data_IF_765414567559
#
_entry.id   IF_765414567559
#
_cell.length_a   1.000
_cell.length_b   1.000
_cell.length_c   1.000
_cell.angle_alpha   90.00
_cell.angle_beta   90.00
_cell.angle_gamma   90.00
#
_symmetry.space_group_name_H-M   'P 1'
#
loop_
_entity.id
_entity.type
_entity.pdbx_description
1 polymer ?
#
# COMPACT_ATOMS: atom_id res chain seq x y z
N UNK A 1 -4.59 -16.83 10.91
CA UNK A 1 -5.57 -16.77 10.24
C UNK A 1 -6.25 -17.88 10.05
N UNK A 2 -7.76 -18.06 10.64
CA UNK A 2 -8.36 -19.22 10.31
C UNK A 2 -9.29 -18.87 9.20
N UNK A 3 -9.23 -19.69 7.65
CA UNK A 3 -9.98 -19.71 7.31
C UNK A 3 -11.37 -20.53 6.84
N UNK A 4 -12.65 -20.13 7.33
CA UNK A 4 -13.57 -21.38 7.28
C UNK A 4 -14.60 -21.13 6.38
N UNK A 5 -13.63 -22.02 5.21
CA UNK A 5 -14.28 -22.19 3.71
C UNK A 5 -14.49 -23.53 3.71
N UNK A 6 -15.52 -23.91 2.53
CA UNK A 6 -15.44 -25.43 1.69
C UNK A 6 -14.68 -25.24 0.91
N UNK A 7 -14.12 -24.43 0.17
CA UNK A 7 -13.60 -24.28 -0.86
C UNK A 7 -12.25 -25.05 -0.61
N UNK A 8 -11.58 -25.10 -1.34
CA UNK A 8 -9.84 -25.80 -1.50
C UNK A 8 -8.84 -24.21 -1.17
N UNK A 9 -7.67 -24.51 -0.75
CA UNK A 9 -7.02 -23.46 -0.80
C UNK A 9 -6.46 -22.62 -1.56
N UNK A 10 -6.14 -23.69 -2.90
CA UNK A 10 -5.86 -23.14 -4.30
C UNK A 10 -6.70 -22.12 -4.64
N UNK A 11 -8.16 -22.48 -4.45
CA UNK A 11 -9.52 -21.71 -5.22
C UNK A 11 -9.15 -20.99 -4.76
N UNK A 12 -9.08 -20.33 -3.80
CA UNK A 12 -8.90 -19.04 -2.44
C UNK A 12 -7.72 -17.74 -2.69
N UNK A 13 -6.49 -18.61 -2.60
CA UNK A 13 -5.43 -17.84 -2.80
C UNK A 13 -4.73 -18.53 -4.27
N UNK A 14 -4.41 -17.32 -5.19
CA UNK A 14 -3.97 -17.34 -6.22
C UNK A 14 -2.45 -18.48 -6.81
N UNK A 15 -2.34 -18.94 -7.73
CA UNK A 15 -1.25 -19.99 -7.51
C UNK A 15 0.07 -19.47 -8.47
N UNK A 16 0.07 -17.80 -8.39
CA UNK A 16 0.34 -16.67 -9.26
C UNK A 16 1.33 -16.28 -7.78
N UNK A 17 2.57 -16.49 -7.92
CA UNK A 17 3.13 -15.54 -6.82
C UNK A 17 3.00 -13.67 -6.74
N UNK A 18 2.02 -13.04 -5.84
CA UNK A 18 1.92 -11.45 -5.61
C UNK A 18 3.33 -10.63 -5.61
N UNK A 19 3.88 -10.34 -6.36
CA UNK A 19 5.54 -9.91 -5.81
C UNK A 19 5.37 -8.35 -6.22
N UNK A 20 4.65 -7.45 -5.35
CA UNK A 20 4.56 -6.07 -5.36
C UNK A 20 6.01 -5.40 -5.65
N UNK A 21 6.03 -4.32 -6.35
CA UNK A 21 7.12 -3.51 -5.97
C UNK A 21 7.49 -2.36 -5.38
N UNK A 22 7.36 -3.08 -3.64
CA UNK A 22 7.22 -2.13 -2.40
C UNK A 22 8.17 -1.34 -2.32
N UNK A 23 8.19 -0.19 -1.55
CA UNK A 23 8.93 0.93 -1.62
C UNK A 23 8.14 1.90 0.16
N UNK A 24 9.55 2.01 0.76
CA UNK A 24 8.81 2.53 2.12
C UNK A 24 9.26 4.05 1.41
N UNK A 25 8.60 5.26 2.11
CA UNK A 25 9.04 6.32 2.07
C UNK A 25 8.19 7.41 2.87
N UNK A 26 9.03 8.62 3.02
CA UNK A 26 8.87 9.58 4.33
C UNK A 26 7.63 10.59 3.11
N UNK A 27 6.78 11.23 3.59
CA UNK A 27 5.67 12.48 2.82
C UNK A 27 5.36 13.02 3.80
N UNK A 28 5.12 14.22 3.79
CA UNK A 28 4.94 15.24 4.08
C UNK A 28 4.61 14.97 6.22
N UNK A 29 6.25 14.19 6.31
CA UNK A 29 6.34 13.78 7.79
C UNK A 29 5.58 12.49 7.86
N UNK A 30 5.00 12.00 7.53
CA UNK A 30 4.41 10.50 7.67
C UNK A 30 5.17 9.39 7.12
N UNK A 31 5.46 8.41 7.73
CA UNK A 31 6.07 7.20 6.85
C UNK A 31 4.87 6.50 6.05
N UNK A 32 5.57 5.60 5.12
CA UNK A 32 4.27 5.28 4.46
C UNK A 32 4.68 4.06 3.17
N UNK A 33 4.06 3.25 3.24
CA UNK A 33 4.31 2.28 1.43
C UNK A 33 3.74 2.86 0.78
N UNK A 34 4.70 2.79 0.01
CA UNK A 34 4.04 3.20 -1.90
C UNK A 34 4.19 1.77 -2.88
N UNK A 35 3.39 1.66 -3.81
CA UNK A 35 3.80 0.79 -5.11
C UNK A 35 4.37 1.59 -6.16
N UNK A 36 5.65 1.56 -6.98
CA UNK A 36 5.36 1.85 -8.37
C UNK A 36 4.40 1.88 -8.99
N UNK A 37 3.77 2.75 -9.89
CA UNK A 37 2.69 2.32 -10.83
C UNK A 37 3.20 2.98 -12.18
N UNK A 38 4.25 4.34 -12.20
CA UNK A 38 4.81 4.26 -13.53
C UNK A 38 6.28 4.97 -13.32
N UNK A 39 7.33 5.42 -14.22
CA UNK A 39 8.38 5.91 -14.15
C UNK A 39 8.12 7.18 -12.91
N UNK A 40 7.14 8.32 -13.21
CA UNK A 40 7.11 9.37 -12.28
C UNK A 40 6.31 8.87 -11.45
N UNK A 41 5.28 8.28 -11.08
CA UNK A 41 4.47 7.77 -10.09
C UNK A 41 4.39 6.30 -9.08
N UNK A 42 4.04 6.76 -7.99
CA UNK A 42 3.57 5.67 -6.79
C UNK A 42 2.40 5.87 -6.16
N UNK A 43 1.76 4.94 -5.84
CA UNK A 43 0.36 4.48 -4.82
C UNK A 43 0.95 4.52 -3.64
N UNK A 44 -0.15 5.11 -2.52
CA UNK A 44 -0.26 4.89 -0.99
C UNK A 44 -0.81 3.80 -1.41
N UNK A 45 0.09 2.47 -0.55
CA UNK A 45 -0.53 1.25 -0.65
C UNK A 45 -1.02 1.04 1.75
N UNK A 46 -0.14 1.65 2.21
CA UNK A 46 -0.95 1.89 3.61
C UNK A 46 0.26 3.10 4.06
N UNK A 47 -0.37 3.59 5.41
CA UNK A 47 0.40 4.30 6.23
C UNK A 47 1.48 3.35 7.13
N UNK A 48 2.63 3.91 7.45
CA UNK A 48 3.23 3.23 8.82
C UNK A 48 3.32 4.45 9.52
N UNK A 49 2.79 5.64 9.62
CA UNK A 49 2.93 6.87 10.87
C UNK A 49 2.53 6.32 12.05
N UNK A 50 3.38 6.42 13.08
CA UNK A 50 2.61 6.03 14.74
C UNK A 50 1.55 7.35 14.83
N UNK A 51 1.36 8.05 14.22
CA UNK A 51 0.23 9.46 14.56
C UNK A 51 -1.23 9.06 13.92
N UNK A 52 -1.51 8.82 14.81
CA UNK A 52 -3.25 8.60 14.09
C UNK A 52 -3.96 9.80 13.60
N UNK A 53 -3.25 10.45 13.74
CA UNK A 53 -3.83 11.93 13.30
C UNK A 53 -3.61 11.76 11.35
N UNK A 54 -2.28 10.85 11.31
CA UNK A 54 -2.17 10.85 9.82
C UNK A 54 -3.44 9.86 8.94
N UNK A 55 -3.92 9.74 9.86
CA UNK A 55 -5.01 8.56 8.84
C UNK A 55 -6.50 9.17 9.03
N UNK A 56 -6.60 9.87 9.39
CA UNK A 56 -7.43 11.06 9.13
C UNK A 56 -7.23 12.12 8.21
N UNK A 57 -5.63 12.14 7.06
CA UNK A 57 -5.55 13.15 5.93
C UNK A 57 -5.85 12.90 5.19
N UNK A 58 -6.68 13.12 4.45
CA UNK A 58 -7.59 12.89 3.00
C UNK A 58 -6.30 12.29 2.06
N UNK A 59 -5.40 12.96 2.19
CA UNK A 59 -3.83 13.09 1.03
C UNK A 59 -2.92 12.30 1.75
N UNK A 60 -3.38 11.58 2.47
CA UNK A 60 -2.54 10.25 3.09
C UNK A 60 -3.05 8.76 2.87
N UNK A 61 -4.42 8.74 2.06
CA UNK A 61 -5.10 7.32 2.33
C UNK A 61 -4.79 6.77 1.02
N UNK A 62 -5.03 5.42 1.43
CA UNK A 62 -4.53 4.29 0.75
C UNK A 62 -4.89 4.44 -0.99
N UNK A 63 -4.45 4.12 -2.08
CA UNK A 63 -5.21 4.53 -3.50
C UNK A 63 -4.64 5.49 -3.76
N UNK A 64 -4.00 6.56 -3.09
CA UNK A 64 -4.00 7.68 -3.34
C UNK A 64 -2.35 8.24 -4.33
N UNK A 65 -2.61 8.40 -5.51
CA UNK A 65 -0.95 8.47 -6.24
C UNK A 65 -0.04 9.91 -5.77
N UNK A 66 0.88 9.58 -5.96
CA UNK A 66 1.74 10.76 -5.57
C UNK A 66 2.83 10.49 -6.81
N UNK A 67 3.45 11.91 -6.86
CA UNK A 67 4.29 11.87 -8.22
C UNK A 67 5.80 11.97 -7.42
N UNK A 68 6.71 11.37 -7.76
CA UNK A 68 8.68 11.48 -7.32
C UNK A 68 8.36 12.71 -7.33
N UNK A 69 8.43 13.82 -8.15
CA UNK A 69 8.98 15.21 -7.86
C UNK A 69 8.02 15.93 -6.76
N UNK A 70 7.16 15.15 -6.01
CA UNK A 70 6.31 16.18 -4.93
C UNK A 70 7.33 15.34 -3.76
N UNK A 71 7.63 14.30 -3.16
CA UNK A 71 8.20 13.38 -2.39
C UNK A 71 10.02 14.13 -2.14
#
# INVERSE_FOLDING_TARGET
>A
MLLWTILPLEAVFPTEAFNPDYDEIEYQGARMVVEKVSSDSCQIVRILSTNPQDYLRAELQPGKVLKYNQL
#
